data_IF_393572827442
#
_entry.id   IF_393572827442
#
_cell.length_a   1.000
_cell.length_b   1.000
_cell.length_c   1.000
_cell.angle_alpha   90.00
_cell.angle_beta   90.00
_cell.angle_gamma   90.00
#
_symmetry.space_group_name_H-M   'P 1'
#
loop_
_entity.id
_entity.type
_entity.pdbx_description
1 polymer ?
#
# COMPACT_ATOMS: atom_id res chain seq x y z
N UNK A 1 -37.56 28.27 -13.47
CA UNK A 1 -36.80 27.77 -11.78
C UNK A 1 -35.97 27.29 -11.76
N UNK A 2 -34.36 27.54 -12.07
CA UNK A 2 -33.36 26.67 -12.11
C UNK A 2 -33.07 25.64 -10.81
N UNK A 3 -33.42 24.75 -10.53
CA UNK A 3 -33.19 23.52 -9.62
C UNK A 3 -31.77 23.70 -9.64
N UNK A 4 -30.78 24.04 -9.20
CA UNK A 4 -29.47 23.65 -9.35
C UNK A 4 -28.99 22.45 -8.35
N UNK A 5 -29.26 21.37 -8.91
CA UNK A 5 -28.89 20.26 -8.21
C UNK A 5 -27.49 20.45 -7.86
N UNK A 6 -27.02 20.66 -6.98
CA UNK A 6 -25.68 20.67 -6.25
C UNK A 6 -26.18 19.23 -6.07
N UNK A 7 -25.19 18.49 -7.05
CA UNK A 7 -24.82 17.06 -6.60
C UNK A 7 -23.50 17.32 -5.67
N UNK A 8 -23.95 17.14 -4.38
CA UNK A 8 -23.03 16.90 -3.25
C UNK A 8 -22.70 15.93 -3.82
N UNK A 9 -21.22 15.76 -4.65
CA UNK A 9 -20.27 15.27 -4.39
C UNK A 9 -19.72 14.26 -3.29
N UNK A 10 -21.33 13.65 -2.48
CA UNK A 10 -20.68 12.49 -1.50
C UNK A 10 -19.50 11.82 -2.27
N UNK A 11 -18.53 11.64 -1.79
CA UNK A 11 -16.91 11.29 -1.76
C UNK A 11 -17.31 10.70 -0.74
N UNK A 12 -17.68 8.92 -0.67
CA UNK A 12 -17.51 8.35 0.22
C UNK A 12 -16.11 8.70 1.20
N UNK A 13 -16.45 8.41 2.45
CA UNK A 13 -14.99 8.25 3.47
C UNK A 13 -14.23 7.47 2.94
N UNK A 14 -12.89 7.91 2.83
CA UNK A 14 -11.99 6.76 2.35
C UNK A 14 -11.94 5.67 3.73
N UNK A 15 -11.45 4.73 3.13
CA UNK A 15 -11.67 3.38 4.01
C UNK A 15 -10.78 2.52 3.75
N UNK A 16 -9.91 1.44 4.54
CA UNK A 16 -9.11 0.30 3.80
C UNK A 16 -9.89 -1.03 3.42
N UNK A 17 -11.44 -0.97 3.34
CA UNK A 17 -12.47 -1.86 2.63
C UNK A 17 -12.60 -1.92 1.40
N UNK A 18 -12.69 -3.11 0.85
CA UNK A 18 -13.08 -3.05 -0.54
C UNK A 18 -14.00 -2.26 -0.85
N UNK A 19 -13.93 -1.27 -2.00
CA UNK A 19 -15.33 -0.56 -2.37
C UNK A 19 -14.91 0.48 -2.43
N UNK A 20 -13.97 1.22 -1.68
CA UNK A 20 -13.91 2.64 -0.87
C UNK A 20 -12.13 2.89 -1.29
N UNK A 21 -12.50 4.11 -1.50
CA UNK A 21 -11.35 4.84 -1.61
C UNK A 21 -10.08 4.58 -0.57
N UNK A 22 -8.93 4.37 -0.98
CA UNK A 22 -8.27 3.95 0.00
C UNK A 22 -7.76 5.29 0.89
N UNK A 23 -7.28 5.28 2.03
CA UNK A 23 -6.94 6.07 2.95
C UNK A 23 -5.68 6.56 2.46
N UNK A 24 -5.66 8.01 2.66
CA UNK A 24 -4.48 8.95 2.49
C UNK A 24 -3.14 8.08 3.55
N UNK A 25 -1.91 7.83 2.44
CA UNK A 25 -0.42 6.98 3.12
C UNK A 25 0.25 8.33 3.52
N UNK A 26 0.98 8.97 4.68
CA UNK A 26 1.72 9.89 4.79
C UNK A 26 2.75 8.91 5.66
N UNK A 27 4.02 8.80 5.15
CA UNK A 27 5.24 7.85 6.26
C UNK A 27 5.86 8.83 7.32
N UNK A 28 5.60 10.23 7.01
CA UNK A 28 6.35 11.12 7.94
C UNK A 28 7.96 11.35 7.63
N UNK A 29 8.62 11.01 7.04
CA UNK A 29 9.88 11.12 6.52
C UNK A 29 10.43 10.92 5.55
N UNK A 30 9.27 11.62 4.33
CA UNK A 30 9.70 12.06 3.16
C UNK A 30 9.09 13.56 3.04
N UNK A 31 10.55 14.67 2.39
CA UNK A 31 10.32 15.51 1.67
C UNK A 31 9.58 15.91 0.58
N UNK A 32 8.89 14.56 -0.01
CA UNK A 32 8.49 14.63 -1.33
C UNK A 32 6.80 13.73 -1.32
N UNK A 33 5.79 13.75 -2.91
CA UNK A 33 4.93 12.88 -2.79
C UNK A 33 4.81 11.82 -2.38
N UNK A 34 3.66 10.87 -1.36
CA UNK A 34 3.32 9.94 -1.26
C UNK A 34 3.49 8.51 -2.10
N UNK A 35 3.97 7.66 -1.65
CA UNK A 35 4.27 6.63 -2.96
C UNK A 35 3.30 6.62 -3.63
N UNK A 36 1.87 6.61 -3.07
CA UNK A 36 0.49 6.15 -3.96
C UNK A 36 0.00 7.40 -4.67
N UNK A 37 0.43 8.82 -4.21
CA UNK A 37 0.42 9.75 -4.95
C UNK A 37 1.63 10.04 -6.23
N UNK A 38 2.69 9.12 -5.98
CA UNK A 38 3.76 9.28 -7.09
C UNK A 38 2.95 8.29 -8.20
N UNK A 39 1.88 7.33 -7.77
CA UNK A 39 1.76 6.10 -8.42
C UNK A 39 0.12 7.15 -9.60
N UNK A 40 0.12 7.57 -8.90
CA UNK A 40 -1.63 8.31 -9.22
C UNK A 40 -2.19 7.87 -10.72
N UNK A 41 -3.14 7.13 -11.00
CA UNK A 41 -4.11 6.86 -11.95
C UNK A 41 -2.89 5.43 -12.80
N UNK A 42 -2.71 4.59 -11.84
CA UNK A 42 -1.77 3.17 -11.75
C UNK A 42 -2.61 2.72 -10.88
N UNK A 43 -2.83 1.07 -11.08
CA UNK A 43 -2.81 0.17 -9.94
C UNK A 43 -1.59 -0.29 -9.32
N UNK A 44 -1.70 -0.31 -8.72
CA UNK A 44 -0.51 -0.13 -7.14
C UNK A 44 -1.42 -1.54 -6.28
N UNK A 45 -0.12 -2.22 -5.89
CA UNK A 45 -0.16 -3.25 -4.86
C UNK A 45 0.42 -2.18 -3.15
N UNK A 46 -0.21 -2.42 -2.70
CA UNK A 46 0.51 -1.68 -0.81
C UNK A 46 0.32 -3.02 -0.53
N UNK A 47 1.87 -3.05 -0.05
CA UNK A 47 2.16 -4.11 1.14
C UNK A 47 2.44 -3.31 2.56
N UNK A 48 1.88 -3.92 3.28
CA UNK A 48 2.12 -3.17 4.73
C UNK A 48 2.78 -4.52 5.61
N UNK A 49 4.27 -4.32 6.23
CA UNK A 49 4.53 -5.37 6.78
C UNK A 49 5.34 -4.66 7.91
N UNK A 50 6.32 -5.98 8.68
CA UNK A 50 7.77 -5.90 9.87
C UNK A 50 8.33 -7.00 9.49
N UNK A 51 9.81 -6.48 9.90
CA UNK A 51 10.92 -7.52 10.31
C UNK A 51 10.28 -8.51 11.27
N UNK A 52 9.73 -7.85 12.01
CA UNK A 52 9.46 -8.99 13.40
C UNK A 52 8.36 -9.91 13.70
N UNK A 53 7.62 -9.43 12.25
CA UNK A 53 6.11 -10.43 11.70
C UNK A 53 6.71 -11.11 10.06
N UNK A 54 6.76 -12.58 10.49
CA UNK A 54 7.32 -13.29 9.44
C UNK A 54 6.17 -13.67 8.57
N UNK A 55 4.74 -13.48 8.83
CA UNK A 55 3.85 -13.98 7.93
C UNK A 55 3.91 -12.60 7.01
N UNK A 56 4.08 -11.20 7.70
CA UNK A 56 3.56 -9.74 6.25
C UNK A 56 5.42 -9.71 5.70
N UNK A 57 6.54 -9.97 6.22
CA UNK A 57 7.57 -10.58 5.63
C UNK A 57 7.40 -11.41 4.72
N UNK A 58 7.29 -12.53 4.64
CA UNK A 58 7.15 -13.27 3.53
C UNK A 58 5.82 -13.22 2.57
N UNK A 59 5.18 -12.11 2.99
CA UNK A 59 4.02 -11.57 2.09
C UNK A 59 4.98 -10.65 1.37
N UNK A 60 5.57 -9.94 1.94
CA UNK A 60 6.34 -8.60 0.76
C UNK A 60 7.38 -9.44 -0.02
N UNK A 61 8.28 -10.55 0.23
CA UNK A 61 8.75 -11.09 -0.40
C UNK A 61 8.24 -11.94 -1.59
N UNK A 62 7.23 -12.44 -1.46
CA UNK A 62 6.21 -12.65 -2.41
C UNK A 62 5.61 -11.75 -3.35
N UNK A 63 5.33 -10.76 -3.16
CA UNK A 63 4.85 -9.60 -3.57
C UNK A 63 5.82 -9.02 -4.60
N UNK A 64 6.69 -8.82 -3.89
CA UNK A 64 8.01 -8.19 -4.62
C UNK A 64 8.34 -9.16 -5.96
N UNK A 65 8.45 -10.06 -5.76
CA UNK A 65 9.21 -11.06 -6.88
C UNK A 65 8.14 -10.93 -8.15
N UNK A 66 6.51 -11.19 -7.33
CA UNK A 66 5.73 -11.47 -8.30
C UNK A 66 5.34 -10.19 -8.83
N UNK A 67 5.62 -9.19 -8.43
CA UNK A 67 5.93 -7.95 -9.19
C UNK A 67 6.75 -7.49 -10.03
N UNK A 68 7.91 -7.88 -10.10
CA UNK A 68 8.95 -7.58 -10.91
C UNK A 68 9.07 -8.64 -12.26
N UNK A 69 7.58 -10.08 -12.26
CA UNK A 69 7.74 -10.70 -13.07
C UNK A 69 7.31 -9.57 -14.55
N UNK A 70 7.82 -10.14 -15.98
CA UNK A 70 7.49 -9.48 -17.35
C UNK A 70 5.52 -9.78 -17.45
N UNK A 71 5.04 -8.48 -17.40
CA UNK A 71 3.76 -8.46 -17.77
C UNK A 71 2.98 -8.03 -16.78
N UNK A 72 3.45 -7.97 -15.27
CA UNK A 72 2.84 -7.72 -14.01
C UNK A 72 2.14 -5.90 -14.90
N UNK A 73 0.71 -6.15 -14.28
CA UNK A 73 0.31 -4.73 -14.86
C UNK A 73 -0.26 -3.65 -13.27
N UNK A 74 0.67 -3.53 -11.98
CA UNK A 74 0.59 -2.67 -11.39
C UNK A 74 2.06 -2.34 -10.57
N UNK A 75 2.25 -1.14 -9.78
CA UNK A 75 3.25 -1.05 -9.29
C UNK A 75 3.39 -1.32 -7.59
N UNK A 76 4.14 -2.13 -7.00
CA UNK A 76 4.39 -2.41 -5.78
C UNK A 76 4.95 -1.61 -5.01
N UNK A 77 4.40 -1.01 -4.30
CA UNK A 77 4.64 0.12 -2.59
C UNK A 77 4.60 -0.54 -1.85
N UNK A 78 5.91 -0.99 -0.82
CA UNK A 78 5.91 -1.75 0.25
C UNK A 78 6.17 -0.88 1.60
N UNK A 79 5.45 -0.75 2.35
CA UNK A 79 5.54 0.21 3.47
C UNK A 79 6.00 -0.52 4.96
N UNK A 80 7.20 -0.33 5.40
CA UNK A 80 7.50 -1.40 6.30
C UNK A 80 7.17 -0.43 7.80
N UNK A 81 6.78 -1.05 8.71
CA UNK A 81 6.24 -0.28 10.16
C UNK A 81 7.19 -0.58 10.78
N UNK A 82 8.23 -1.02 10.89
CA UNK A 82 9.66 -1.17 11.95
C UNK A 82 10.26 0.07 12.38
N UNK A 83 10.40 0.52 13.55
CA UNK A 83 11.03 1.44 14.31
C UNK A 83 12.92 1.86 13.96
N UNK A 84 13.11 0.82 13.41
CA UNK A 84 14.49 1.01 12.67
C UNK A 84 14.74 0.53 11.62
N UNK A 85 15.32 2.37 10.93
CA UNK A 85 15.71 2.30 9.98
C UNK A 85 17.00 1.52 9.41
N UNK A 86 17.70 1.07 10.12
CA UNK A 86 19.10 0.30 9.92
C UNK A 86 18.53 -1.27 9.78
N UNK A 87 17.49 -1.42 10.07
CA UNK A 87 17.12 -3.02 10.88
C UNK A 87 15.78 -2.70 9.31
N UNK A 88 15.39 -2.18 8.88
CA UNK A 88 14.43 -1.79 7.62
C UNK A 88 15.53 -2.15 6.47
N UNK A 89 16.15 -1.39 6.57
CA UNK A 89 17.67 -1.26 5.47
C UNK A 89 18.21 -2.51 5.05
N UNK A 90 18.53 -2.82 6.40
CA UNK A 90 19.04 -4.69 6.55
C UNK A 90 18.28 -5.85 5.77
N UNK A 91 17.33 -5.89 5.99
CA UNK A 91 16.14 -6.35 5.56
C UNK A 91 15.99 -6.48 4.39
N UNK A 92 15.78 -5.38 3.24
CA UNK A 92 15.29 -4.62 1.85
C UNK A 92 16.89 -5.62 1.38
N UNK A 93 17.97 -5.70 1.85
CA UNK A 93 19.37 -6.06 1.53
C UNK A 93 19.46 -7.41 1.71
N UNK A 94 18.95 -7.91 2.75
CA UNK A 94 19.25 -9.57 2.88
C UNK A 94 18.16 -10.33 2.35
N UNK A 95 17.21 -9.85 1.79
CA UNK A 95 15.90 -10.52 1.33
C UNK A 95 16.02 -9.90 -0.36
N UNK A 96 17.00 -9.05 -0.97
CA UNK A 96 17.28 -8.55 -1.99
C UNK A 96 15.84 -7.90 -2.47
N UNK A 97 15.17 -7.00 -1.90
CA UNK A 97 13.99 -6.57 -1.95
C UNK A 97 14.45 -5.60 -3.18
N UNK A 98 13.58 -5.15 -4.57
CA UNK A 98 13.21 -3.91 -5.33
C UNK A 98 12.97 -2.36 -4.10
N UNK A 99 14.58 -2.22 -3.86
CA UNK A 99 14.85 -0.95 -3.18
C UNK A 99 13.55 0.32 -3.38
N UNK A 100 13.40 0.44 -5.01
CA UNK A 100 12.68 1.40 -5.26
C UNK A 100 11.13 1.17 -5.12
N UNK A 101 10.49 0.37 -4.78
CA UNK A 101 9.40 -0.46 -4.16
C UNK A 101 9.36 -0.23 -2.60
N UNK A 102 10.25 -0.05 -1.98
CA UNK A 102 10.41 -0.18 -0.32
C UNK A 102 10.08 0.94 0.19
N UNK A 103 9.72 1.54 1.00
CA UNK A 103 9.44 2.75 2.06
C UNK A 103 9.27 2.13 3.68
N UNK A 104 10.28 3.08 4.23
CA UNK A 104 9.68 2.94 5.68
C UNK A 104 9.22 4.54 6.11
N UNK A 105 8.79 3.99 7.50
CA UNK A 105 8.13 5.20 8.04
C UNK A 105 8.41 5.96 9.65
N UNK A 106 8.21 7.10 9.33
CA UNK A 106 8.32 7.56 10.93
C UNK A 106 7.73 7.17 11.94
N UNK A 107 8.24 7.07 13.06
CA UNK A 107 7.35 5.85 14.63
C UNK A 107 6.43 7.51 14.75
N UNK A 108 6.37 7.97 14.19
CA UNK A 108 5.32 9.09 14.65
C UNK A 108 3.98 8.95 13.68
N UNK A 109 4.34 8.37 12.27
CA UNK A 109 3.40 8.02 11.41
C UNK A 109 2.82 6.87 11.52
N UNK A 110 3.70 5.73 12.37
CA UNK A 110 3.20 4.44 12.45
C UNK A 110 1.65 4.21 13.06
N UNK A 111 0.94 5.05 13.76
CA UNK A 111 -0.43 5.24 14.81
C UNK A 111 -1.64 5.38 14.18
N UNK A 112 -1.24 6.61 13.24
CA UNK A 112 -1.87 6.81 12.12
C UNK A 112 -2.17 5.94 10.81
N UNK A 113 -1.58 5.39 10.01
CA UNK A 113 -1.14 4.57 9.55
C UNK A 113 -2.12 2.95 10.35
N UNK A 114 -1.81 2.37 11.04
CA UNK A 114 -2.35 1.08 11.46
C UNK A 114 -3.74 1.14 11.76
N UNK A 115 -4.17 2.63 12.25
CA UNK A 115 -5.54 2.46 12.93
C UNK A 115 -6.51 2.84 11.10
N UNK A 116 -6.01 3.77 10.48
CA UNK A 116 -6.83 4.13 8.92
C UNK A 116 -6.94 2.90 8.04
N UNK A 117 -5.56 2.25 8.00
CA UNK A 117 -5.62 0.74 7.28
C UNK A 117 -6.21 -0.44 8.27
N UNK A 118 -6.29 0.26 9.52
CA UNK A 118 -6.70 -1.45 9.98
C UNK A 118 -5.76 -2.47 10.28
N UNK A 119 -4.66 -2.01 10.67
CA UNK A 119 -3.45 -3.12 10.65
C UNK A 119 -3.25 -3.63 12.26
N UNK A 120 -4.12 -3.21 13.25
CA UNK A 120 -4.33 -3.55 14.52
C UNK A 120 -4.26 -5.05 15.44
N UNK A 121 -4.88 -5.76 14.49
CA UNK A 121 -5.22 -7.08 14.22
C UNK A 121 -3.97 -7.93 13.52
N UNK A 122 -3.14 -6.93 12.22
CA UNK A 122 -2.35 -7.78 11.78
C UNK A 122 -2.20 -6.76 10.56
N UNK A 123 -1.01 -7.36 10.02
CA UNK A 123 -0.81 -6.94 8.46
C UNK A 123 -1.57 -7.29 7.65
N UNK A 124 -1.86 -6.29 6.52
CA UNK A 124 -2.65 -6.74 5.12
C UNK A 124 -1.80 -6.03 4.10
N UNK A 125 -2.20 -6.50 2.80
CA UNK A 125 -2.01 -5.66 1.14
C UNK A 125 -3.31 -5.82 0.62
N UNK A 126 -2.98 -4.57 -0.10
CA UNK A 126 -4.38 -4.13 -0.44
C UNK A 126 -4.43 -3.90 -2.22
N UNK A 127 -4.91 -4.25 -3.12
CA UNK A 127 -4.75 -4.08 -4.76
C UNK A 127 -5.77 -2.17 -5.03
N UNK A 128 -5.12 -1.78 -5.07
CA UNK A 128 -5.33 -0.30 -5.52
C UNK A 128 -6.53 -0.28 -7.18
N UNK A 129 -7.03 0.11 -7.32
CA UNK A 129 -7.42 -0.04 -9.27
C UNK A 129 -6.77 2.14 -9.20
N UNK A 130 -6.60 2.20 -10.68
CA UNK A 130 -6.30 3.49 -11.58
C UNK A 130 -6.73 5.01 -11.03
N UNK A 131 -8.21 4.15 -10.23
CA UNK A 131 -8.58 5.92 -9.25
C UNK A 131 -8.72 5.72 -7.81
N UNK A 132 -7.52 4.82 -7.22
CA UNK A 132 -7.51 5.07 -5.89
C UNK A 132 -8.44 4.19 -5.25
N UNK A 133 -9.27 3.47 -5.49
CA UNK A 133 -10.30 2.41 -5.15
C UNK A 133 -9.74 0.86 -4.92
N UNK A 134 -10.28 0.34 -3.51
CA UNK A 134 -9.34 -0.95 -2.94
C UNK A 134 -10.59 -1.99 -3.81
N UNK A 135 -9.58 -2.83 -4.53
CA UNK A 135 -10.61 -3.70 -5.23
C UNK A 135 -10.03 -5.26 -4.43
N UNK A 136 -8.96 -5.55 -3.72
CA UNK A 136 -9.07 -6.59 -3.20
C UNK A 136 -8.35 -6.54 -1.84
N UNK A 137 -8.42 -7.22 -0.83
CA UNK A 137 -7.43 -7.17 0.13
C UNK A 137 -6.53 -8.99 -0.07
N UNK A 138 -5.47 -8.74 0.87
CA UNK A 138 -4.11 -9.79 0.47
C UNK A 138 -4.48 -10.61 -0.61
N UNK A 139 -4.57 -10.00 -1.78
CA UNK A 139 -4.79 -10.74 -3.40
C UNK A 139 -3.28 -11.94 -3.13
N UNK A 140 -4.17 -13.04 -4.40
CA UNK A 140 -3.48 -14.17 -4.22
C UNK A 140 -2.86 -14.51 -5.27
N UNK A 141 -1.86 -15.03 -5.80
CA UNK A 141 -0.96 -14.75 -7.36
C UNK A 141 -1.77 -15.03 -8.23
N UNK A 142 -2.99 -15.77 -7.93
CA UNK A 142 -3.53 -16.08 -9.16
C UNK A 142 -4.78 -14.63 -9.50
N UNK A 143 -5.06 -13.96 -8.74
CA UNK A 143 -5.95 -12.06 -8.77
C UNK A 143 -5.01 -11.30 -9.12
N UNK A 144 -3.80 -11.50 -8.84
CA UNK A 144 -2.50 -10.34 -9.41
C UNK A 144 -2.34 -10.81 -10.49
N UNK A 145 -2.05 -12.36 -11.34
CA UNK A 145 -1.99 -12.39 -12.53
C UNK A 145 -3.44 -12.07 -13.87
N UNK A 146 -4.19 -12.28 -13.19
CA UNK A 146 -5.08 -11.91 -13.86
C UNK A 146 -5.38 -10.23 -14.62
N UNK A 147 -4.65 -9.25 -13.11
CA UNK A 147 -4.81 -7.76 -13.18
C UNK A 147 -4.02 -7.51 -15.01
N UNK A 148 -4.54 -6.40 -15.55
CA UNK A 148 -4.47 -5.70 -16.89
C UNK A 148 -3.73 -4.23 -16.67
#
# INVERSE_FOLDING_TARGET
MLTLFTSAYYSAPADSRVGYKAPALVLGNSNGLSPLMQHRGEKILLTFWSSSDAESRLANMQYDRMSRQPGAAYNHVSVNLDRSASVFNGIVEVDDLNRSAQFSTSVEAQDAIIKSWRLNEGFHSFLLDVDGTIVAVDPDAALLASVK
#
